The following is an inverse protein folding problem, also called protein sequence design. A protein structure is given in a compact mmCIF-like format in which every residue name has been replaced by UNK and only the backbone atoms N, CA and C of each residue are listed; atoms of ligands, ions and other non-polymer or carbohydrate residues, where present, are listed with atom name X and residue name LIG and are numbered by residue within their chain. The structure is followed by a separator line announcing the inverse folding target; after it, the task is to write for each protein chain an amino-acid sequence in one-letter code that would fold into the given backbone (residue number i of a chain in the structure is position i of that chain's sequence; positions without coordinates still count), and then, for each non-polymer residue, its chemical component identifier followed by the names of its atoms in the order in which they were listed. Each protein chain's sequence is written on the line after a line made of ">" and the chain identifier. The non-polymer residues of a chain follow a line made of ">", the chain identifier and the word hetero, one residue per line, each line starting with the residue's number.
data_IF_915551604981
#
_entry.id   IF_915551604981
#
_cell.length_a   1.000
_cell.length_b   1.000
_cell.length_c   1.000
_cell.angle_alpha   90.00
_cell.angle_beta   90.00
_cell.angle_gamma   90.00
#
_symmetry.space_group_name_H-M   'P 1'
#
loop_
_entity.id
_entity.type
_entity.pdbx_description
1 polymer ?
#
# COMPACT_ATOMS: atom_id res chain seq x y z
N UNK A 1 35.56 18.08 10.37
CA UNK A 1 34.38 16.89 11.05
C UNK A 1 33.16 17.22 10.10
N UNK A 2 33.23 15.71 9.30
CA UNK A 2 31.96 15.89 8.36
C UNK A 2 30.41 16.12 8.91
N UNK A 3 29.65 16.94 8.27
CA UNK A 3 28.32 17.22 8.39
C UNK A 3 27.70 16.00 8.94
N UNK A 4 27.92 15.02 8.17
CA UNK A 4 27.06 14.17 9.00
C UNK A 4 27.87 12.87 10.34
N UNK A 5 28.59 13.42 10.27
CA UNK A 5 29.13 13.46 12.37
C UNK A 5 28.61 13.87 12.82
N UNK A 6 28.05 15.21 12.73
CA UNK A 6 27.03 15.69 13.45
C UNK A 6 25.90 15.87 13.34
N UNK A 7 25.54 15.36 12.54
CA UNK A 7 24.18 15.24 11.92
C UNK A 7 23.76 13.27 13.15
N UNK A 8 24.52 12.68 12.93
CA UNK A 8 24.86 11.14 13.68
C UNK A 8 24.97 11.54 15.18
N UNK A 9 25.71 12.47 15.70
CA UNK A 9 25.80 12.43 17.64
C UNK A 9 24.49 13.34 17.97
N UNK A 10 24.02 14.13 17.10
CA UNK A 10 23.25 14.94 17.52
C UNK A 10 21.96 14.29 17.56
N UNK A 11 21.56 13.22 17.20
CA UNK A 11 20.72 11.95 16.86
C UNK A 11 20.36 11.00 17.97
N UNK A 12 21.60 10.56 18.52
CA UNK A 12 21.63 9.49 19.83
C UNK A 12 21.37 10.53 20.93
N UNK A 13 21.34 12.33 21.13
CA UNK A 13 20.39 12.65 21.60
C UNK A 13 19.15 12.25 22.18
N UNK A 14 18.55 12.39 20.59
CA UNK A 14 16.80 12.18 20.92
C UNK A 14 16.67 10.60 21.43
N UNK A 15 18.09 10.09 21.56
CA UNK A 15 17.47 8.61 21.91
C UNK A 15 17.83 8.38 23.52
N UNK A 16 18.58 9.43 23.79
CA UNK A 16 19.30 9.28 25.22
C UNK A 16 18.86 9.67 26.03
N UNK A 17 18.29 11.10 25.42
CA UNK A 17 17.95 11.69 26.90
C UNK A 17 16.64 11.37 27.37
N UNK A 18 16.34 11.63 29.32
CA UNK A 18 15.81 11.21 30.14
C UNK A 18 15.01 12.67 31.10
N UNK A 19 13.74 12.83 30.54
CA UNK A 19 13.04 12.49 29.72
C UNK A 19 13.20 12.37 28.36
N UNK A 20 12.89 11.25 27.62
CA UNK A 20 13.42 11.35 26.08
C UNK A 20 12.25 13.11 25.30
N UNK A 21 12.95 13.61 24.40
CA UNK A 21 12.93 14.68 24.00
C UNK A 21 11.11 14.58 23.27
N UNK A 22 10.65 13.42 22.97
CA UNK A 22 9.68 13.33 22.48
C UNK A 22 8.70 12.80 23.56
N UNK A 23 8.93 12.12 25.09
CA UNK A 23 7.89 12.02 25.63
C UNK A 23 7.66 13.52 26.63
N UNK A 24 8.77 14.61 26.54
CA UNK A 24 8.87 15.52 27.35
C UNK A 24 7.64 16.70 26.43
N UNK A 25 7.93 16.79 24.94
CA UNK A 25 7.24 17.50 24.14
C UNK A 25 5.63 17.16 24.26
N UNK A 26 5.69 15.12 24.21
CA UNK A 26 4.15 15.13 24.66
C UNK A 26 3.78 15.59 26.06
N UNK A 27 4.01 15.49 26.62
CA UNK A 27 3.80 15.86 28.28
C UNK A 27 3.58 17.45 28.53
N UNK A 28 4.12 18.32 27.87
CA UNK A 28 3.87 19.79 27.25
C UNK A 28 2.02 19.93 26.34
N UNK A 29 1.83 18.86 25.74
CA UNK A 29 0.23 19.10 25.13
C UNK A 29 0.27 19.31 24.01
N UNK A 30 -0.96 20.11 23.83
CA UNK A 30 -1.10 20.44 22.62
C UNK A 30 -0.29 21.96 22.22
N UNK A 31 0.00 22.24 22.83
CA UNK A 31 1.20 23.86 22.53
C UNK A 31 2.54 23.57 22.05
N UNK A 32 2.92 22.06 22.25
CA UNK A 32 4.13 21.56 21.66
C UNK A 32 3.59 20.54 20.32
N UNK A 33 2.78 20.24 19.96
CA UNK A 33 2.13 19.85 18.68
C UNK A 33 2.95 19.71 17.41
N UNK A 34 3.65 21.12 17.24
CA UNK A 34 4.63 20.60 15.78
C UNK A 34 5.75 20.17 16.12
N UNK A 35 6.37 20.56 17.54
CA UNK A 35 7.53 19.79 17.99
C UNK A 35 7.36 18.25 17.94
N UNK A 36 6.56 17.85 18.52
CA UNK A 36 5.98 16.04 18.45
C UNK A 36 6.31 15.53 17.02
N UNK A 37 5.39 15.82 16.00
CA UNK A 37 5.27 16.13 15.06
C UNK A 37 7.02 15.75 13.89
N UNK A 38 7.51 17.24 14.22
CA UNK A 38 9.10 17.02 13.75
C UNK A 38 9.76 16.10 14.68
N UNK A 39 9.99 15.47 15.73
CA UNK A 39 10.61 14.98 16.83
C UNK A 39 10.02 13.45 16.01
N UNK A 40 8.98 12.66 16.26
CA UNK A 40 7.99 11.85 15.16
C UNK A 40 9.14 11.49 14.04
N UNK A 41 8.75 12.86 12.89
CA UNK A 41 9.20 12.41 11.63
C UNK A 41 10.94 12.51 11.41
N UNK A 42 11.45 13.10 12.32
CA UNK A 42 13.33 13.04 13.04
C UNK A 42 13.56 11.52 12.73
N UNK A 43 12.74 10.86 14.01
CA UNK A 43 12.72 9.55 14.58
C UNK A 43 12.71 8.44 13.62
N UNK A 44 11.37 8.79 12.62
CA UNK A 44 11.04 7.73 12.04
C UNK A 44 11.61 7.50 10.25
N UNK A 45 12.23 8.94 10.11
CA UNK A 45 13.36 9.05 8.73
C UNK A 45 14.33 7.92 9.11
N UNK A 46 15.17 8.19 10.46
CA UNK A 46 16.00 7.36 10.47
C UNK A 46 15.51 6.15 10.85
N UNK A 47 14.75 5.44 11.46
CA UNK A 47 13.87 4.11 11.14
C UNK A 47 13.82 3.44 9.88
N UNK A 48 13.01 4.14 8.77
CA UNK A 48 13.31 4.29 7.77
C UNK A 48 14.08 4.46 6.75
N UNK A 49 15.37 5.17 6.65
CA UNK A 49 16.64 4.91 6.07
C UNK A 49 17.43 3.45 5.98
N UNK A 50 16.70 2.67 7.03
CA UNK A 50 17.72 1.47 7.13
C UNK A 50 17.14 0.03 6.94
N UNK A 51 17.76 -0.33 6.02
CA UNK A 51 17.12 -1.59 5.21
C UNK A 51 17.24 -2.82 6.30
N UNK A 52 16.66 -4.06 6.27
CA UNK A 52 16.78 -5.26 7.07
C UNK A 52 18.35 -5.61 6.97
N UNK A 53 18.92 -5.88 5.48
CA UNK A 53 20.09 -5.73 5.46
C UNK A 53 21.28 -4.89 6.20
N UNK A 54 21.09 -3.74 6.00
CA UNK A 54 22.07 -2.53 6.60
C UNK A 54 21.52 -2.88 8.56
N UNK A 55 20.66 -3.01 8.79
CA UNK A 55 20.03 -3.04 10.17
C UNK A 55 20.76 -4.96 10.57
N UNK A 56 21.79 -5.87 9.80
CA UNK A 56 21.77 -6.82 10.26
C UNK A 56 23.42 -6.79 10.55
N UNK A 57 23.87 -5.64 9.64
CA UNK A 57 25.09 -5.18 9.15
C UNK A 57 25.60 -4.38 10.15
N UNK A 58 24.68 -3.70 10.94
CA UNK A 58 24.78 -2.84 11.75
C UNK A 58 25.29 -3.45 13.18
N UNK A 59 26.85 -2.50 13.93
CA UNK A 59 26.68 -2.24 15.26
C UNK A 59 25.85 -3.02 16.13
N UNK A 60 26.03 -3.83 17.28
CA UNK A 60 24.87 -4.40 17.91
C UNK A 60 24.52 -2.87 18.85
N UNK A 61 25.65 -2.03 19.19
CA UNK A 61 24.70 -0.78 19.83
C UNK A 61 23.96 0.29 19.22
N UNK A 62 24.39 0.02 17.61
CA UNK A 62 23.15 0.79 16.93
C UNK A 62 21.61 0.17 16.64
N UNK A 63 21.80 -1.25 16.81
CA UNK A 63 20.81 -1.97 16.95
C UNK A 63 20.14 -1.74 18.51
N UNK A 64 20.31 -1.94 19.52
CA UNK A 64 19.98 -1.40 21.02
C UNK A 64 19.59 0.03 20.92
N UNK A 65 20.20 1.03 20.02
CA UNK A 65 19.56 2.30 20.04
C UNK A 65 18.42 2.70 19.09
N UNK A 66 18.37 1.64 18.05
CA UNK A 66 17.17 1.82 16.82
C UNK A 66 16.08 0.35 17.93
N UNK A 67 15.97 -0.15 18.94
CA UNK A 67 15.39 -0.60 20.09
C UNK A 67 14.72 0.03 21.08
N UNK A 68 15.59 0.79 21.57
CA UNK A 68 15.46 2.01 22.29
C UNK A 68 14.13 2.88 21.96
N UNK A 69 14.84 3.52 20.68
CA UNK A 69 14.03 4.29 19.45
C UNK A 69 12.73 4.10 20.07
N UNK A 70 12.26 2.91 18.78
CA UNK A 70 11.06 1.87 18.92
C UNK A 70 10.40 1.91 19.91
N UNK A 71 10.76 1.57 21.26
CA UNK A 71 10.27 1.41 22.99
C UNK A 71 9.73 2.75 23.04
N UNK A 72 10.52 3.50 23.14
CA UNK A 72 10.44 4.80 23.47
C UNK A 72 9.33 5.73 22.61
N UNK A 73 9.23 5.59 20.76
CA UNK A 73 8.14 5.63 20.45
C UNK A 73 6.75 5.19 20.87
N UNK A 74 6.68 4.12 20.66
CA UNK A 74 5.73 2.90 21.06
C UNK A 74 5.20 3.78 22.81
N UNK A 75 5.91 3.86 23.23
CA UNK A 75 5.50 4.54 25.06
C UNK A 75 4.81 6.08 24.64
N UNK A 76 5.47 6.79 24.01
CA UNK A 76 5.04 8.03 24.22
C UNK A 76 4.21 8.09 23.05
N UNK A 77 3.68 7.36 21.80
CA UNK A 77 2.64 7.15 21.28
C UNK A 77 1.59 6.92 22.35
N UNK A 78 1.33 5.53 23.12
CA UNK A 78 0.60 4.80 24.06
C UNK A 78 0.04 6.03 24.97
N UNK A 79 1.15 7.03 25.33
CA UNK A 79 0.66 8.17 26.66
C UNK A 79 -0.10 9.54 25.46
N UNK A 80 0.31 9.80 24.74
CA UNK A 80 -0.13 10.52 23.53
C UNK A 80 -1.63 10.03 23.53
N UNK A 81 -1.83 8.97 22.99
CA UNK A 81 -3.60 8.06 22.35
C UNK A 81 -4.09 7.37 23.94
N UNK A 82 -3.50 7.73 25.42
CA UNK A 82 -4.02 7.55 26.81
C UNK A 82 -4.97 8.95 27.08
N UNK A 83 -5.02 9.84 25.97
CA UNK A 83 -5.12 11.45 26.72
C UNK A 83 -7.11 11.69 26.30
N UNK A 84 -8.21 11.65 26.79
CA UNK A 84 -9.38 11.65 26.15
C UNK A 84 -9.41 12.54 25.06
N UNK A 85 -8.82 13.51 24.84
CA UNK A 85 -8.79 14.60 23.84
C UNK A 85 -7.38 14.63 22.94
N UNK A 86 -6.72 13.26 23.20
CA UNK A 86 -5.43 12.67 22.44
C UNK A 86 -5.71 13.19 20.80
N UNK A 87 -4.33 13.76 19.99
CA UNK A 87 -4.90 14.13 18.81
C UNK A 87 -4.44 13.04 17.93
N UNK A 88 -5.61 12.81 17.30
CA UNK A 88 -5.24 11.38 16.43
C UNK A 88 -4.87 12.00 14.76
N UNK A 89 -4.70 12.84 14.71
CA UNK A 89 -3.91 13.35 13.51
C UNK A 89 -2.35 12.66 13.14
N UNK A 90 -1.94 11.80 14.06
CA UNK A 90 -0.67 11.21 13.70
C UNK A 90 -0.78 9.81 13.83
N UNK A 91 -1.92 9.05 14.40
CA UNK A 91 -2.02 8.31 14.20
C UNK A 91 -1.94 7.10 13.03
N UNK A 92 -2.11 7.38 11.93
CA UNK A 92 -1.60 6.88 10.92
C UNK A 92 -0.23 6.67 10.83
N UNK A 93 0.88 7.75 10.87
CA UNK A 93 1.96 7.81 11.28
C UNK A 93 3.10 7.36 12.22
N UNK A 94 2.49 6.65 13.22
CA UNK A 94 2.62 5.78 14.55
C UNK A 94 2.47 4.39 14.01
N UNK A 95 0.68 4.15 13.26
CA UNK A 95 0.89 2.73 13.35
C UNK A 95 1.91 2.70 11.74
N UNK A 96 2.46 3.74 11.61
CA UNK A 96 3.09 3.13 9.87
C UNK A 96 4.79 2.96 10.73
N UNK A 97 4.87 3.62 11.68
CA UNK A 97 6.05 3.32 12.27
C UNK A 97 6.03 1.46 12.70
N UNK A 98 5.28 1.65 13.68
CA UNK A 98 5.06 0.42 14.30
C UNK A 98 4.90 -0.88 13.75
N UNK A 99 4.11 -0.72 12.91
CA UNK A 99 4.45 -1.57 11.67
C UNK A 99 5.79 -1.90 10.73
N UNK A 100 7.11 -1.06 10.80
CA UNK A 100 7.95 -1.18 10.40
C UNK A 100 8.55 -1.42 11.41
N UNK A 101 9.01 -1.66 12.92
CA UNK A 101 9.31 -1.73 13.74
C UNK A 101 9.38 -3.43 13.99
N UNK A 102 7.79 -3.96 14.09
CA UNK A 102 7.81 -5.15 14.51
C UNK A 102 7.04 -6.05 13.76
N UNK A 103 5.99 -5.06 12.78
CA UNK A 103 4.82 -5.36 11.62
C UNK A 103 6.02 -7.00 10.64
N UNK A 104 6.92 -7.17 10.85
CA UNK A 104 7.13 -8.04 9.43
C UNK A 104 6.85 -9.51 9.61
N UNK A 105 7.20 -9.87 11.00
CA UNK A 105 6.33 -11.16 11.04
C UNK A 105 4.83 -11.44 10.91
N UNK A 106 3.98 -10.18 11.38
CA UNK A 106 2.65 -10.18 11.31
C UNK A 106 2.54 -9.97 9.45
N UNK A 107 3.12 -9.23 9.14
CA UNK A 107 2.80 -9.00 7.41
C UNK A 107 3.42 -10.46 6.61
N UNK A 108 4.41 -10.84 7.26
CA UNK A 108 4.42 -12.27 6.60
C UNK A 108 3.18 -13.37 6.97
N UNK A 109 3.44 -13.61 8.19
CA UNK A 109 1.44 -14.84 8.49
C UNK A 109 0.79 -14.18 7.61
N UNK A 110 -0.03 -12.97 7.54
CA UNK A 110 -0.80 -12.59 7.20
C UNK A 110 -1.05 -12.50 5.33
N UNK A 111 0.06 -12.29 5.06
CA UNK A 111 0.86 -12.43 3.47
C UNK A 111 0.16 -14.25 3.08
N UNK A 112 1.23 -14.94 3.85
CA UNK A 112 0.47 -16.88 3.48
C UNK A 112 -0.72 -17.00 4.07
N UNK A 113 -1.78 -16.76 5.11
CA UNK A 113 -3.32 -16.73 5.13
C UNK A 113 -3.81 -16.24 4.20
N UNK A 114 -3.27 -15.10 3.39
CA UNK A 114 -4.26 -14.36 2.37
C UNK A 114 -4.16 -15.10 0.99
N UNK A 115 -2.44 -15.44 0.63
CA UNK A 115 -2.18 -16.35 -0.41
C UNK A 115 -3.38 -17.88 -0.58
N UNK A 116 -3.49 -18.27 1.13
CA UNK A 116 -4.63 -19.21 0.57
C UNK A 116 -6.13 -19.09 0.30
N UNK A 117 -6.33 -17.75 0.86
CA UNK A 117 -7.64 -17.24 1.16
C UNK A 117 -7.97 -17.03 -0.44
N UNK A 118 -6.89 -16.83 -1.40
CA UNK A 118 -6.92 -15.70 -2.32
C UNK A 118 -7.26 -16.97 -3.48
N UNK A 119 -6.65 -18.04 -3.13
CA UNK A 119 -6.87 -19.54 -3.87
C UNK A 119 -8.34 -20.06 -4.06
N UNK A 120 -9.30 -19.37 -3.02
CA UNK A 120 -10.48 -19.72 -3.29
C UNK A 120 -11.66 -18.56 -2.67
N UNK A 121 -11.13 -17.43 -3.39
CA UNK A 121 -11.63 -16.00 -2.93
C UNK A 121 -13.04 -15.93 -2.46
N UNK A 122 -13.90 -16.75 -3.03
CA UNK A 122 -15.22 -16.33 -2.94
C UNK A 122 -16.13 -17.33 -1.67
N UNK A 123 -15.11 -18.66 -1.18
CA UNK A 123 -15.41 -18.86 0.34
C UNK A 123 -14.42 -18.48 1.32
N UNK A 124 -13.00 -17.70 1.35
CA UNK A 124 -12.59 -17.15 1.98
C UNK A 124 -12.47 -16.15 2.51
N UNK A 125 -13.41 -15.15 1.29
CA UNK A 125 -13.58 -13.77 1.39
C UNK A 125 -12.01 -13.13 1.92
N UNK A 126 -10.88 -13.21 0.76
CA UNK A 126 -9.50 -12.79 1.08
C UNK A 126 -9.61 -11.33 1.49
N UNK A 127 -10.64 -10.27 1.20
CA UNK A 127 -10.91 -8.97 1.13
C UNK A 127 -10.98 -8.82 2.59
N UNK A 128 -12.33 -9.06 3.47
CA UNK A 128 -12.83 -9.52 4.44
C UNK A 128 -11.80 -9.89 5.58
N UNK A 129 -10.80 -10.95 4.98
CA UNK A 129 -10.01 -11.58 5.55
C UNK A 129 -9.01 -10.19 6.47
N UNK A 130 -8.22 -9.71 5.23
CA UNK A 130 -7.32 -8.94 5.26
C UNK A 130 -7.73 -7.93 6.15
N UNK A 131 -9.19 -7.25 6.02
CA UNK A 131 -9.74 -6.37 6.90
C UNK A 131 -9.72 -6.94 8.39
N UNK A 132 -9.76 -7.94 8.68
CA UNK A 132 -9.79 -8.35 9.73
C UNK A 132 -8.67 -8.62 10.68
N UNK A 133 -7.67 -9.05 9.59
CA UNK A 133 -6.26 -9.14 10.20
C UNK A 133 -5.87 -7.74 10.78
N UNK A 134 -5.80 -6.85 10.21
CA UNK A 134 -5.29 -5.56 10.27
C UNK A 134 -6.41 -5.16 11.58
N UNK A 135 -7.62 -5.10 11.25
CA UNK A 135 -8.35 -4.40 12.51
C UNK A 135 -7.98 -5.26 13.52
N UNK A 136 -7.56 -6.49 13.85
CA UNK A 136 -7.03 -7.23 14.95
C UNK A 136 -5.77 -6.84 15.70
N UNK A 137 -5.03 -6.27 14.41
CA UNK A 137 -3.08 -5.95 14.70
C UNK A 137 -3.75 -4.43 15.35
N UNK A 138 -4.38 -3.49 14.61
CA UNK A 138 -4.65 -2.42 14.93
C UNK A 138 -5.28 -2.10 16.27
N UNK A 139 -5.99 -3.03 16.58
CA UNK A 139 -6.72 -3.21 17.78
C UNK A 139 -6.18 -3.62 18.94
N UNK A 140 -5.02 -4.08 18.82
CA UNK A 140 -3.66 -4.73 19.74
C UNK A 140 -3.07 -2.95 20.32
N UNK A 141 -3.07 -2.09 19.22
CA UNK A 141 -1.83 -1.73 19.18
C UNK A 141 -2.23 -0.21 19.62
N UNK A 142 -3.56 0.14 19.61
CA UNK A 142 -4.88 1.40 19.71
C UNK A 142 -6.04 1.07 20.74
N UNK A 143 -6.32 1.69 21.60
CA UNK A 143 -7.55 1.34 22.43
C UNK A 143 -8.90 1.61 21.50
N UNK A 144 -9.72 0.37 21.65
CA UNK A 144 -11.19 0.26 20.85
C UNK A 144 -11.36 2.29 19.93
N UNK A 145 -11.75 3.12 20.69
CA UNK A 145 -12.07 4.41 20.69
C UNK A 145 -11.63 5.12 19.05
N UNK A 146 -10.11 4.69 19.53
CA UNK A 146 -8.80 5.27 18.32
C UNK A 146 -9.18 4.76 17.09
N UNK A 147 -9.70 3.22 16.82
CA UNK A 147 -9.45 2.53 15.63
C UNK A 147 -10.18 2.90 14.67
N UNK A 148 -10.95 4.22 14.99
CA UNK A 148 -12.49 5.06 14.28
C UNK A 148 -11.24 5.68 13.44
N UNK A 149 -10.45 6.35 14.36
CA UNK A 149 -9.77 7.62 13.15
C UNK A 149 -8.56 7.07 12.35
N UNK A 150 -8.57 5.88 12.48
CA UNK A 150 -7.32 5.28 11.46
C UNK A 150 -7.75 4.45 10.02
N UNK A 151 -9.28 4.87 10.14
CA UNK A 151 -9.94 3.45 8.90
C UNK A 151 -9.31 3.99 7.29
N UNK A 152 -8.53 5.17 6.99
CA UNK A 152 -8.20 5.13 5.87
C UNK A 152 -6.72 4.62 5.86
N UNK A 153 -6.02 4.64 7.02
CA UNK A 153 -4.83 3.62 6.97
C UNK A 153 -5.27 2.06 7.24
N UNK A 154 -6.06 1.87 7.85
CA UNK A 154 -6.94 0.26 7.70
C UNK A 154 -6.96 -0.24 6.31
N UNK A 155 -7.65 0.69 5.59
CA UNK A 155 -8.10 0.20 4.00
C UNK A 155 -6.89 0.22 3.16
N UNK A 156 -6.21 1.33 3.15
CA UNK A 156 -4.51 1.49 2.56
C UNK A 156 -3.97 0.13 3.27
N UNK A 157 -3.87 -0.32 3.97
CA UNK A 157 -3.30 -1.75 4.60
C UNK A 157 -3.76 -3.36 4.09
N UNK A 158 -5.13 -2.88 3.99
CA UNK A 158 -6.15 -3.90 3.73
C UNK A 158 -5.61 -4.44 2.55
N UNK A 159 -5.68 -3.10 1.45
CA UNK A 159 -5.21 -3.23 -0.03
C UNK A 159 -3.64 -3.88 -0.09
N UNK A 160 -2.99 -3.23 0.28
CA UNK A 160 -1.51 -3.94 0.05
C UNK A 160 -1.28 -5.67 0.74
N UNK A 161 -2.06 -5.85 1.66
CA UNK A 161 -1.85 -7.04 1.95
C UNK A 161 -2.67 -8.40 1.04
N UNK A 162 -3.88 -7.43 0.30
CA UNK A 162 -4.49 -8.35 -0.59
C UNK A 162 -3.23 -8.48 -1.64
N UNK A 163 -2.52 -7.33 -2.17
CA UNK A 163 -1.34 -7.51 -3.41
C UNK A 163 -0.49 -7.98 -2.31
N UNK A 164 0.15 -8.03 -1.17
CA UNK A 164 1.21 -8.91 -1.12
C UNK A 164 0.40 -10.30 -0.70
N UNK A 165 -0.29 -10.63 -0.64
CA UNK A 165 -0.97 -12.27 -0.70
C UNK A 165 -1.09 -12.57 -2.35
N UNK A 166 -1.79 -11.95 -3.02
CA UNK A 166 -1.49 -12.26 -4.84
C UNK A 166 -0.30 -12.37 -4.97
N UNK A 167 0.72 -11.48 -4.85
CA UNK A 167 2.39 -11.38 -5.45
C UNK A 167 2.89 -12.73 -4.75
N UNK A 168 2.71 -13.22 -3.14
CA UNK A 168 3.25 -14.57 -2.69
C UNK A 168 2.57 -15.77 -3.83
N UNK A 169 1.84 -15.57 -4.31
CA UNK A 169 1.23 -16.75 -5.39
C UNK A 169 2.11 -17.00 -6.75
N UNK A 170 2.14 -15.72 -7.36
CA UNK A 170 2.94 -15.40 -8.38
C UNK A 170 4.80 -15.78 -8.23
N UNK A 171 5.01 -15.74 -6.81
CA UNK A 171 6.55 -15.75 -6.46
C UNK A 171 6.48 -17.63 -6.41
N UNK A 172 5.24 -18.21 -5.55
CA UNK A 172 5.57 -19.58 -5.40
C UNK A 172 5.53 -20.28 -7.31
N UNK A 173 4.53 -19.58 -8.24
CA UNK A 173 4.56 -19.80 -9.36
C UNK A 173 5.85 -19.22 -10.63
N UNK A 174 6.32 -18.38 -10.62
CA UNK A 174 7.67 -18.29 -11.45
C UNK A 174 8.82 -17.46 -10.29
N UNK A 175 9.37 -17.81 -10.60
CA UNK A 175 11.21 -18.38 -9.96
C UNK A 175 11.97 -17.21 -10.03
N UNK A 176 11.47 -15.99 -11.58
CA UNK A 176 11.92 -14.81 -11.28
C UNK A 176 11.06 -13.59 -10.55
N UNK A 177 10.24 -14.02 -10.08
CA UNK A 177 9.46 -13.28 -9.26
C UNK A 177 10.16 -12.67 -8.39
N UNK A 178 10.85 -11.53 -8.10
CA UNK A 178 11.08 -10.68 -7.11
C UNK A 178 10.38 -10.60 -5.73
N UNK A 179 11.34 -10.43 -4.47
CA UNK A 179 9.90 -9.91 -3.47
C UNK A 179 9.80 -8.30 -3.25
N UNK A 180 8.91 -8.38 -2.60
CA UNK A 180 7.98 -7.09 -2.85
C UNK A 180 8.30 -6.32 -1.22
N UNK A 181 9.61 -5.19 -0.97
CA UNK A 181 10.03 -5.07 0.21
C UNK A 181 9.01 -5.11 1.21
N UNK A 182 9.04 -5.09 2.20
CA UNK A 182 7.66 -4.83 3.41
C UNK A 182 7.84 -3.28 4.35
N UNK A 183 8.76 -2.75 3.95
CA UNK A 183 9.14 -1.67 4.46
C UNK A 183 7.94 -0.65 3.83
N UNK A 184 7.70 -0.84 2.64
CA UNK A 184 6.74 -0.36 1.30
C UNK A 184 4.90 -0.36 2.28
N UNK A 185 4.78 -1.05 3.17
CA UNK A 185 3.27 -1.42 3.43
C UNK A 185 2.54 -0.21 4.40
N UNK A 186 1.10 -0.22 3.82
CA UNK A 186 0.45 0.66 4.15
C UNK A 186 0.86 2.27 4.28
N UNK A 187 1.69 2.12 3.15
CA UNK A 187 2.71 3.66 2.75
C UNK A 187 1.96 4.38 1.35
N UNK A 188 0.85 4.51 1.13
CA UNK A 188 0.39 5.77 -0.56
C UNK A 188 0.21 4.55 -1.18
N UNK A 189 0.77 4.50 -2.03
CA UNK A 189 0.71 3.86 -3.46
C UNK A 189 2.18 2.76 -3.62
N UNK A 190 2.83 2.78 -2.82
CA UNK A 190 4.59 2.13 -2.67
C UNK A 190 4.50 0.74 -3.04
N UNK A 191 3.46 -0.22 -2.35
CA UNK A 191 3.29 -1.26 -2.56
C UNK A 191 2.77 -1.83 -3.83
N UNK A 192 1.49 -0.49 -4.38
CA UNK A 192 0.89 -0.77 -6.11
C UNK A 192 2.49 -0.74 -7.09
N UNK A 193 2.84 0.21 -7.01
CA UNK A 193 4.37 0.39 -7.46
C UNK A 193 5.00 -0.24 -7.36
N UNK A 194 5.23 -1.17 -6.47
CA UNK A 194 6.46 -2.13 -6.21
C UNK A 194 5.88 -3.28 -7.14
N UNK A 195 4.79 -3.31 -6.85
CA UNK A 195 4.30 -4.89 -7.50
C UNK A 195 4.35 -4.58 -9.14
N UNK A 196 3.82 -3.09 -9.41
CA UNK A 196 3.35 -3.03 -10.98
C UNK A 196 5.18 -3.25 -11.66
N UNK A 197 6.08 -2.60 -11.11
CA UNK A 197 7.55 -2.40 -11.53
C UNK A 197 8.17 -3.92 -11.74
N UNK A 198 7.97 -5.13 -11.00
CA UNK A 198 8.23 -5.97 -11.42
C UNK A 198 7.15 -6.82 -11.91
N UNK A 199 6.45 -6.49 -11.80
CA UNK A 199 5.44 -7.31 -12.73
C UNK A 199 5.82 -6.96 -14.32
N UNK A 200 6.30 -5.53 -14.60
CA UNK A 200 6.50 -4.80 -15.61
C UNK A 200 7.78 -5.42 -16.45
N UNK A 201 8.85 -5.77 -14.98
CA UNK A 201 9.95 -6.43 -15.17
C UNK A 201 9.76 -7.74 -15.69
N UNK A 202 8.89 -8.30 -14.74
CA UNK A 202 8.38 -10.20 -15.21
C UNK A 202 8.03 -10.24 -17.25
N UNK A 203 7.45 -9.19 -17.59
CA UNK A 203 6.45 -9.49 -18.79
C UNK A 203 7.37 -9.10 -19.94
N UNK A 204 9.07 -8.40 -19.23
CA UNK A 204 10.12 -8.48 -20.27
C UNK A 204 11.27 -9.54 -20.51
N UNK A 205 10.94 -10.13 -18.63
CA UNK A 205 12.26 -11.12 -19.00
C UNK A 205 12.26 -12.65 -18.42
N UNK A 206 10.57 -12.77 -18.01
CA UNK A 206 10.07 -14.22 -18.28
C UNK A 206 8.30 -14.02 -18.56
N UNK A 207 8.28 -14.00 -19.78
CA UNK A 207 6.60 -13.61 -20.39
C UNK A 207 6.20 -15.25 -20.43
N UNK A 208 7.31 -16.15 -20.50
CA UNK A 208 6.58 -17.85 -20.82
C UNK A 208 6.10 -18.34 -19.34
N UNK A 209 6.71 -17.33 -18.08
CA UNK A 209 6.49 -17.70 -17.33
C UNK A 209 5.06 -17.29 -16.62
N UNK A 210 4.84 -16.02 -16.94
CA UNK A 210 3.90 -15.20 -16.96
C UNK A 210 2.65 -16.02 -17.73
N UNK A 211 2.85 -16.43 -18.42
CA UNK A 211 1.33 -17.34 -19.36
C UNK A 211 1.39 -18.52 -18.64
N UNK A 212 2.15 -18.93 -18.15
CA UNK A 212 1.78 -20.35 -17.39
C UNK A 212 0.97 -19.86 -16.00
N UNK A 213 0.56 -18.72 -15.94
CA UNK A 213 -0.21 -18.34 -14.18
C UNK A 213 -1.63 -18.90 -15.06
N UNK A 214 -2.01 -19.01 -13.82
CA UNK A 214 -3.73 -19.39 -13.57
C UNK A 214 -4.66 -18.07 -14.29
N UNK A 215 -5.38 -18.17 -15.46
CA UNK A 215 -5.98 -17.36 -15.60
C UNK A 215 -6.97 -16.44 -14.15
N UNK A 216 -7.04 -16.65 -13.64
CA UNK A 216 -8.46 -16.40 -12.31
C UNK A 216 -7.02 -15.45 -11.20
N UNK A 217 -5.60 -16.08 -11.64
CA UNK A 217 -4.66 -15.08 -10.62
C UNK A 217 -4.82 -14.00 -11.21
N UNK A 218 -4.34 -13.93 -12.33
CA UNK A 218 -4.32 -12.60 -13.51
C UNK A 218 -5.50 -11.67 -13.47
N UNK A 219 -6.58 -12.43 -12.98
CA UNK A 219 -7.71 -11.41 -13.49
C UNK A 219 -7.92 -10.88 -12.18
N UNK A 220 -7.37 -11.57 -10.55
CA UNK A 220 -7.41 -11.07 -9.76
C UNK A 220 -6.74 -9.98 -9.54
N UNK A 221 -5.30 -9.94 -10.00
CA UNK A 221 -3.92 -9.30 -10.10
C UNK A 221 -4.96 -8.44 -10.96
N UNK A 222 -5.07 -8.31 -12.09
CA UNK A 222 -5.54 -6.83 -12.79
C UNK A 222 -6.34 -6.60 -12.30
N UNK A 223 -7.56 -7.06 -11.61
CA UNK A 223 -8.70 -6.36 -11.17
C UNK A 223 -8.02 -5.45 -9.52
N UNK A 224 -7.26 -6.30 -9.22
CA UNK A 224 -6.56 -5.65 -7.62
C UNK A 224 -6.01 -4.07 -7.70
N UNK A 225 -5.01 -4.28 -8.79
CA UNK A 225 -4.67 -2.97 -9.49
C UNK A 225 -5.24 -1.74 -9.97
N UNK A 226 -6.20 -2.41 -11.13
CA UNK A 226 -7.25 -1.72 -11.63
C UNK A 226 -7.79 -0.74 -10.18
N UNK A 227 -8.27 -1.11 -9.70
CA UNK A 227 -9.27 -0.71 -8.29
C UNK A 227 -8.09 0.28 -7.69
N UNK A 228 -6.61 0.09 -7.47
CA UNK A 228 -5.91 0.47 -6.66
C UNK A 228 -5.83 1.78 -7.03
N UNK A 229 -5.46 1.70 -8.20
CA UNK A 229 -4.87 2.84 -9.07
C UNK A 229 -5.98 4.31 -9.22
N UNK A 230 -7.37 3.38 -8.81
CA UNK A 230 -8.37 4.93 -8.78
C UNK A 230 -8.06 5.97 -7.63
N UNK A 231 -7.53 6.87 -7.97
CA UNK A 231 -7.25 8.11 -7.12
C UNK A 231 -8.25 8.91 -6.76
N UNK A 232 -10.04 8.49 -7.16
CA UNK A 232 -10.95 9.22 -7.13
C UNK A 232 -11.77 8.49 -5.78
N UNK A 233 -10.84 7.05 -5.65
CA UNK A 233 -11.98 6.35 -4.70
C UNK A 233 -11.40 7.25 -2.98
N UNK A 234 -11.78 7.33 -1.91
CA UNK A 234 -11.25 7.24 -0.53
C UNK A 234 -11.42 5.78 -0.39
N UNK A 235 -10.50 5.35 0.85
CA UNK A 235 -10.23 3.79 0.90
C UNK A 235 -11.45 2.97 1.38
N UNK A 236 -12.55 3.77 2.31
CA UNK A 236 -13.59 2.81 2.67
C UNK A 236 -14.19 2.35 0.73
N UNK A 237 -14.24 3.20 0.16
CA UNK A 237 -15.07 2.99 -1.80
C UNK A 237 -14.14 1.74 -2.16
N UNK A 238 -12.43 1.92 -1.68
CA UNK A 238 -11.11 1.05 -2.36
C UNK A 238 -11.55 -0.22 -2.12
N UNK A 239 -11.70 -0.36 -0.98
CA UNK A 239 -11.84 -1.52 0.17
C UNK A 239 -13.51 -2.49 -0.08
N UNK A 240 -13.96 -1.70 -0.32
CA UNK A 240 -15.60 -2.07 -0.89
C UNK A 240 -15.67 -2.17 -2.47
N UNK A 241 -14.95 -1.65 -3.45
CA UNK A 241 -14.97 -2.34 -4.80
C UNK A 241 -13.80 -3.50 -4.51
N UNK A 242 -12.89 -3.61 -3.64
CA UNK A 242 -11.89 -4.55 -3.72
C UNK A 242 -13.04 -6.23 -3.24
N UNK A 243 -13.69 -5.96 -2.20
CA UNK A 243 -14.72 -7.03 -1.54
C UNK A 243 -15.61 -7.57 -2.96
N UNK A 244 -16.03 -6.54 -3.39
CA UNK A 244 -16.83 -7.12 -4.93
C UNK A 244 -16.47 -7.58 -5.66
N UNK A 245 -15.15 -7.69 -6.20
CA UNK A 245 -14.33 -8.00 -7.27
C UNK A 245 -14.02 -9.59 -6.65
N UNK A 246 -13.18 -9.78 -5.34
CA UNK A 246 -12.63 -10.71 -4.81
C UNK A 246 -13.21 -11.72 -4.28
N UNK A 247 -14.26 -11.13 -2.81
CA UNK A 247 -15.32 -11.22 -2.55
C UNK A 247 -16.44 -12.31 -2.90
N UNK A 248 -16.95 -11.57 -3.57
CA UNK A 248 -18.09 -11.70 -4.04
C UNK A 248 -18.13 -12.11 -5.69
N UNK A 249 -17.01 -11.96 -5.87
CA UNK A 249 -16.81 -12.00 -8.05
C UNK A 249 -17.37 -11.01 -8.44
N UNK A 250 -17.97 -9.92 -8.02
CA UNK A 250 -18.62 -8.98 -8.84
C UNK A 250 -17.58 -7.85 -9.40
N UNK A 251 -17.85 -7.36 -10.73
CA UNK A 251 -17.51 -6.20 -11.11
C UNK A 251 -15.63 -6.63 -11.40
N UNK A 252 -14.93 -7.93 -12.01
CA UNK A 252 -14.03 -8.01 -12.45
C UNK A 252 -13.50 -7.40 -13.56
N UNK A 253 -12.61 -7.27 -13.55
CA UNK A 253 -12.15 -6.32 -15.00
C UNK A 253 -12.44 -7.69 -16.05
N UNK A 254 -13.20 -7.50 -17.21
CA UNK A 254 -12.80 -8.51 -18.06
C UNK A 254 -11.70 -8.38 -18.79
N UNK A 255 -11.01 -10.07 -18.65
CA UNK A 255 -9.96 -9.76 -19.59
C UNK A 255 -10.12 -9.13 -21.08
N UNK A 256 -11.28 -9.28 -21.66
CA UNK A 256 -11.86 -8.62 -22.87
C UNK A 256 -12.02 -7.09 -22.61
N UNK A 257 -12.15 -6.76 -21.71
CA UNK A 257 -12.14 -5.13 -21.61
C UNK A 257 -10.73 -4.37 -21.48
N UNK A 258 -10.03 -5.24 -20.85
CA UNK A 258 -8.89 -5.11 -20.66
C UNK A 258 -7.96 -4.99 -22.14
N UNK A 259 -7.88 -4.43 -22.78
CA UNK A 259 -7.01 -4.13 -23.80
C UNK A 259 -5.59 -3.42 -23.30
N UNK A 260 -5.41 -4.39 -21.99
CA UNK A 260 -4.63 -3.52 -21.09
C UNK A 260 -3.75 -4.35 -20.47
N UNK A 261 -2.98 -5.26 -20.69
CA UNK A 261 -1.88 -5.57 -20.18
C UNK A 261 -0.90 -4.09 -19.79
N UNK A 262 -1.36 -3.06 -19.74
CA UNK A 262 -0.60 -1.68 -19.83
C UNK A 262 0.57 -1.24 -20.15
N UNK A 263 0.50 -1.56 -21.84
CA UNK A 263 1.33 -1.14 -22.77
C UNK A 263 0.56 -0.76 -23.94
N UNK A 264 0.10 0.51 -24.04
CA UNK A 264 -0.46 0.81 -25.47
C UNK A 264 -0.47 2.31 -25.75
N UNK A 265 0.50 2.59 -26.98
CA UNK A 265 0.57 4.13 -26.95
C UNK A 265 -0.84 4.39 -27.20
N UNK A 266 -1.16 5.55 -27.30
CA UNK A 266 -2.61 6.41 -27.61
C UNK A 266 -2.27 7.21 -29.38
N UNK A 267 -2.33 5.90 -30.07
CA UNK A 267 -2.38 6.30 -31.39
C UNK A 267 -3.90 7.26 -31.47
N UNK A 268 -3.46 8.16 -31.74
CA UNK A 268 -4.73 9.77 -31.73
C UNK A 268 -4.84 9.75 -33.21
N UNK A 269 -6.29 8.33 -33.59
CA UNK A 269 -6.79 8.06 -34.57
C UNK A 269 -7.94 9.39 -34.81
N UNK A 270 -7.27 10.26 -35.50
CA UNK A 270 -8.62 11.31 -35.92
C UNK A 270 -9.55 11.11 -36.71
N UNK A 271 -10.92 10.94 -35.73
CA UNK A 271 -11.92 10.63 -37.21
C UNK A 271 -12.61 11.97 -36.78
N UNK A 272 -12.26 12.78 -38.33
CA UNK A 272 -13.20 13.89 -38.65
C UNK A 272 -14.35 13.13 -38.72
N UNK A 273 -15.50 13.83 -38.02
CA UNK A 273 -16.67 14.19 -38.72
C UNK A 273 -17.12 15.02 -39.21
N UNK A 274 -17.28 14.66 -40.85
CA UNK A 274 -17.74 15.86 -41.71
C UNK A 274 -19.23 15.95 -41.28
N UNK A 275 -19.96 16.76 -40.93
CA UNK A 275 -21.43 17.11 -41.23
C UNK A 275 -21.55 17.81 -42.63
N UNK A 276 -21.98 16.87 -42.85
CA UNK A 276 -23.30 17.02 -44.66
C UNK A 276 -24.36 17.18 -44.86
N UNK A 277 -25.37 18.02 -43.93
CA UNK A 277 -26.73 18.27 -44.73
C UNK A 277 -26.94 19.13 -45.78
N UNK A 278 -27.43 19.02 -46.46
CA UNK A 278 -27.93 20.11 -47.57
C UNK A 278 -28.52 19.58 -48.69
N UNK A 279 -29.89 18.93 -48.96
CA UNK A 279 -30.53 19.69 -49.84
C UNK A 279 -30.53 18.98 -51.64
N UNK A 280 -31.23 18.47 -52.16
CA UNK A 280 -32.09 18.64 -53.14
C UNK A 280 -31.88 18.01 -54.62
N UNK A 281 -33.03 17.40 -55.29
CA UNK A 281 -33.28 16.89 -56.72
C UNK A 281 -33.72 16.00 -57.14
N UNK A 282 -35.18 15.90 -56.98
CA UNK A 282 -35.96 15.02 -58.34
C UNK A 282 -35.40 14.98 -59.77
N UNK A 283 -35.07 13.71 -59.71
CA UNK A 283 -34.96 13.63 -61.30
C UNK A 283 -35.51 11.97 -62.07
N UNK A 284 -36.44 11.83 -62.27
CA UNK A 284 -36.83 10.62 -63.43
C UNK A 284 -35.92 10.06 -64.29
N UNK A 285 -35.89 9.37 -64.86
CA UNK A 285 -35.76 8.77 -66.18
C UNK A 285 -35.03 7.13 -66.13
N UNK A 286 -35.76 6.29 -66.27
CA UNK A 286 -35.90 4.75 -67.22
C UNK A 286 -34.38 4.46 -67.89
N UNK A 287 -34.54 3.47 -68.37
CA UNK A 287 -33.97 2.33 -69.45
C UNK A 287 -32.58 1.84 -69.07
N UNK A 288 -32.17 0.52 -69.03
CA UNK A 288 -32.07 -0.36 -69.97
C UNK A 288 -30.53 -0.76 -70.15
N UNK A 289 -30.07 -1.79 -70.80
CA UNK A 289 -29.26 -2.73 -71.35
C UNK A 289 -27.97 -1.96 -71.54
N UNK A 290 -26.87 -2.33 -72.18
CA UNK A 290 -26.25 -3.41 -72.13
C UNK A 290 -24.59 -3.60 -71.57
#
# INVERSE_FOLDING_TARGET
>A
MLLNDIKLRSFDLLVSGQPLPLVYAMRLGKSHHDMQVFLVGAMSRRVNDTTDDELAMMEPATKATLRALRANLKIAISASLSIPDGDTSLLSSFLQIVVMLEGTKFLQSSTQTLSLALRAPLASKPVATAHGLMHKWVSRELKDKQVASVEEYLANATGDLVLLGLWSIIQDQVREADEVPLYFFARDDRIQKAVEERLSLLRRTAPSALARLSKPIRAQLDSTLAILDQRSLNGRERVEKLRRALDEGRGRVRATEAGTWLGGAVEETTRSSGSGTGAGGCGLGSRRRD
#
